data_IF_255647735971
#
_entry.id   IF_255647735971
#
_cell.length_a   1.000
_cell.length_b   1.000
_cell.length_c   1.000
_cell.angle_alpha   90.00
_cell.angle_beta   90.00
_cell.angle_gamma   90.00
#
_symmetry.space_group_name_H-M   'P 1'
#
loop_
_entity.id
_entity.type
_entity.pdbx_description
1 polymer ?
#
# COMPACT_ATOMS: atom_id res chain seq x y z
N UNK A 1 17.17 -14.39 -1.38
CA UNK A 1 16.47 -13.14 -1.42
C UNK A 1 15.83 -13.05 -2.34
N UNK A 2 14.00 -12.66 -2.58
CA UNK A 2 13.73 -12.28 -3.92
C UNK A 2 14.69 -11.35 -4.45
N UNK A 3 14.33 -10.79 -5.37
CA UNK A 3 14.48 -9.79 -6.76
C UNK A 3 13.19 -8.73 -6.09
N UNK A 4 13.73 -7.09 -6.54
CA UNK A 4 12.42 -6.37 -6.34
C UNK A 4 11.56 -6.68 -6.78
N UNK A 5 11.04 -7.20 -8.19
CA UNK A 5 10.26 -7.54 -9.38
C UNK A 5 8.88 -8.88 -8.68
N UNK A 6 9.83 -9.34 -8.58
CA UNK A 6 9.48 -10.59 -7.67
C UNK A 6 8.14 -10.54 -6.18
N UNK A 7 8.69 -9.51 -5.68
CA UNK A 7 8.49 -8.86 -4.40
C UNK A 7 7.39 -8.01 -4.63
N UNK A 8 7.51 -7.22 -5.67
CA UNK A 8 6.02 -6.03 -6.11
C UNK A 8 5.27 -7.06 -6.85
N UNK A 9 5.37 -8.14 -7.68
CA UNK A 9 4.45 -9.06 -8.27
C UNK A 9 3.72 -9.73 -7.11
N UNK A 10 4.58 -10.06 -5.91
CA UNK A 10 3.66 -10.87 -4.63
C UNK A 10 2.86 -10.39 -4.36
N UNK A 11 3.09 -8.34 -3.93
CA UNK A 11 2.37 -7.40 -3.03
C UNK A 11 1.24 -7.19 -4.28
N UNK A 12 1.58 -6.89 -5.75
CA UNK A 12 0.37 -6.19 -6.39
C UNK A 12 -0.77 -7.31 -6.78
N UNK A 13 -0.12 -8.92 -6.87
CA UNK A 13 -1.34 -10.09 -6.84
C UNK A 13 -2.33 -9.82 -5.60
N UNK A 14 -1.78 -9.76 -4.71
CA UNK A 14 -2.65 -9.81 -3.41
C UNK A 14 -3.68 -8.58 -3.70
N UNK A 15 -2.47 -6.76 -3.79
CA UNK A 15 -3.93 -5.99 -3.72
C UNK A 15 -5.18 -5.73 -5.39
N UNK A 16 -4.53 -6.26 -6.59
CA UNK A 16 -5.69 -6.95 -7.19
C UNK A 16 -6.54 -7.53 -6.64
N UNK A 17 -6.40 -8.55 -5.87
CA UNK A 17 -7.56 -9.29 -5.34
C UNK A 17 -8.67 -8.84 -4.65
N UNK A 18 -7.94 -7.39 -3.91
CA UNK A 18 -9.02 -6.47 -2.96
C UNK A 18 -9.42 -5.33 -3.93
N UNK A 19 -8.90 -4.96 -4.25
CA UNK A 19 -9.39 -3.74 -6.01
C UNK A 19 -10.31 -4.48 -7.00
N UNK A 20 -11.18 -4.23 -6.85
CA UNK A 20 -12.76 -4.50 -7.31
C UNK A 20 -12.56 -4.10 -9.31
N UNK A 21 -13.30 -4.99 -10.08
CA UNK A 21 -13.71 -4.03 -10.95
C UNK A 21 -14.05 -3.01 -11.42
N UNK A 22 -15.11 -3.09 -11.99
CA UNK A 22 -16.09 -1.74 -12.51
C UNK A 22 -16.76 -1.91 -10.96
N UNK A 23 -16.85 -0.09 -10.46
CA UNK A 23 -17.03 0.36 -9.41
C UNK A 23 -18.09 1.98 -9.82
N UNK A 24 -19.19 1.88 -9.61
CA UNK A 24 -19.79 3.34 -10.17
C UNK A 24 -21.49 3.62 -9.49
N UNK A 25 -20.78 4.45 -8.44
CA UNK A 25 -22.06 4.66 -7.10
C UNK A 25 -22.29 6.31 -7.04
N UNK A 26 -23.12 6.48 -7.25
CA UNK A 26 -23.90 8.46 -7.12
C UNK A 26 -23.12 8.87 -6.01
N UNK A 27 -22.63 8.09 -4.40
CA UNK A 27 -22.73 9.02 -3.46
C UNK A 27 -21.32 8.24 -2.77
N UNK A 28 -20.22 7.56 -3.71
CA UNK A 28 -18.42 7.14 -3.86
C UNK A 28 -18.09 8.84 -4.26
N UNK A 29 -17.27 9.58 -3.09
CA UNK A 29 -16.61 10.73 -2.90
C UNK A 29 -15.43 10.24 -4.58
N UNK A 30 -14.76 9.19 -4.16
CA UNK A 30 -13.83 8.57 -5.61
C UNK A 30 -14.72 8.66 -7.11
N UNK A 31 -15.61 8.75 -7.22
CA UNK A 31 -16.49 8.72 -8.67
C UNK A 31 -16.28 6.86 -9.00
N UNK A 32 -16.85 7.08 -10.61
CA UNK A 32 -16.22 5.96 -11.06
C UNK A 32 -15.20 5.11 -10.42
N UNK A 33 -14.91 3.83 -10.29
CA UNK A 33 -13.57 3.09 -10.54
C UNK A 33 -13.38 1.87 -11.93
N UNK A 34 -12.35 1.63 -12.04
CA UNK A 34 -11.86 0.88 -12.32
C UNK A 34 -10.66 -0.19 -12.06
N UNK A 35 -10.57 -1.48 -11.37
CA UNK A 35 -9.38 -2.05 -10.99
C UNK A 35 -8.81 -1.40 -9.97
N UNK A 36 -9.46 -0.83 -9.01
CA UNK A 36 -9.07 0.19 -7.96
C UNK A 36 -8.29 1.85 -8.54
N UNK A 37 -8.23 1.76 -10.25
CA UNK A 37 -7.71 3.47 -10.14
C UNK A 37 -9.34 4.20 -10.40
N UNK A 38 -9.32 5.12 -9.62
CA UNK A 38 -10.90 5.88 -9.63
C UNK A 38 -10.19 7.28 -10.08
N UNK A 39 -11.65 8.01 -10.83
CA UNK A 39 -12.14 9.56 -11.82
C UNK A 39 -10.92 10.26 -10.68
N UNK A 40 -11.20 9.96 -9.20
CA UNK A 40 -10.73 11.17 -8.60
C UNK A 40 -8.87 11.42 -8.87
N UNK A 41 -8.35 9.82 -8.32
CA UNK A 41 -7.34 9.52 -8.52
C UNK A 41 -6.32 10.03 -9.33
N UNK A 42 -7.21 9.66 -11.23
CA UNK A 42 -6.32 10.15 -12.16
C UNK A 42 -6.61 12.13 -12.68
N UNK A 43 -7.75 12.49 -12.09
CA UNK A 43 -7.64 13.74 -12.57
C UNK A 43 -6.68 14.39 -11.18
N UNK A 44 -5.84 13.59 -10.09
CA UNK A 44 -4.84 14.13 -9.54
C UNK A 44 -3.79 14.10 -10.07
N UNK A 45 -3.21 13.50 -11.50
CA UNK A 45 -2.23 13.40 -11.90
C UNK A 45 -1.86 14.43 -13.05
N UNK A 46 -0.74 14.32 -13.72
CA UNK A 46 -0.42 15.02 -14.75
C UNK A 46 -1.57 14.54 -16.05
N UNK A 47 -1.91 15.29 -17.07
CA UNK A 47 -2.69 15.01 -18.42
C UNK A 47 -1.64 13.88 -18.83
N UNK A 48 -0.93 13.88 -19.24
CA UNK A 48 0.15 12.80 -19.59
C UNK A 48 -0.44 11.70 -19.04
N UNK A 49 -0.39 10.95 -17.79
CA UNK A 49 -0.70 10.24 -17.08
C UNK A 49 -2.10 9.67 -16.53
N UNK A 50 -2.73 11.15 -16.63
CA UNK A 50 -4.53 10.53 -16.31
C UNK A 50 -5.45 10.37 -17.76
N UNK A 51 -4.99 10.90 -18.69
CA UNK A 51 -5.58 10.88 -20.57
C UNK A 51 -5.39 9.14 -20.94
N UNK A 52 -6.01 8.22 -20.37
CA UNK A 52 -6.10 7.13 -20.65
C UNK A 52 -6.48 6.56 -22.35
N UNK A 53 -7.41 7.22 -22.36
CA UNK A 53 -7.43 7.21 -23.76
C UNK A 53 -7.22 7.88 -25.03
N UNK A 54 -6.81 9.05 -24.50
CA UNK A 54 -5.54 9.72 -25.46
C UNK A 54 -6.73 11.35 -26.05
N UNK A 55 -7.93 11.39 -25.74
CA UNK A 55 -8.17 12.67 -26.20
C UNK A 55 -8.28 14.00 -26.21
N UNK A 56 -7.57 14.31 -24.66
CA UNK A 56 -7.03 15.46 -24.35
C UNK A 56 -7.25 15.90 -22.88
N UNK A 57 -8.05 15.45 -22.39
CA UNK A 57 -9.22 15.42 -21.09
C UNK A 57 -8.73 14.39 -20.00
N UNK A 58 -9.47 14.82 -19.03
CA UNK A 58 -9.55 13.57 -17.53
C UNK A 58 -10.75 13.05 -17.30
N UNK A 59 -11.12 12.32 -17.78
CA UNK A 59 -12.86 12.41 -17.42
C UNK A 59 -13.13 10.67 -17.06
N UNK A 60 -14.43 10.60 -17.07
CA UNK A 60 -14.99 9.10 -17.15
C UNK A 60 -14.67 7.87 -18.47
N UNK A 61 -14.30 8.31 -19.12
CA UNK A 61 -13.93 7.51 -20.38
C UNK A 61 -12.76 6.93 -20.04
N UNK A 62 -11.59 7.72 -19.82
CA UNK A 62 -10.87 7.09 -19.19
C UNK A 62 -10.76 6.63 -18.24
N UNK A 63 -11.64 6.32 -17.24
CA UNK A 63 -11.36 5.21 -16.30
C UNK A 63 -12.32 3.72 -16.83
N UNK A 64 -12.91 3.90 -18.28
CA UNK A 64 -13.88 2.63 -18.76
C UNK A 64 -12.35 2.13 -19.46
N UNK A 65 -11.43 2.97 -19.90
CA UNK A 65 -10.16 2.59 -21.01
C UNK A 65 -8.92 1.72 -20.34
N UNK A 66 -9.46 2.50 -18.77
CA UNK A 66 -8.58 1.33 -18.00
C UNK A 66 -8.38 0.17 -17.87
N UNK A 67 -7.47 -0.83 -18.42
CA UNK A 67 -7.33 -2.34 -18.33
C UNK A 67 -6.23 -3.12 -16.96
N UNK A 68 -6.35 -4.45 -16.74
CA UNK A 68 -6.00 -4.90 -15.53
C UNK A 68 -3.99 -4.46 -15.73
N UNK A 69 -3.83 -4.20 -16.79
CA UNK A 69 -2.33 -3.65 -17.26
C UNK A 69 -1.56 -2.26 -16.66
N UNK A 70 -2.91 -1.83 -17.20
CA UNK A 70 -2.97 0.00 -17.11
C UNK A 70 -3.13 0.28 -15.33
N UNK A 71 -3.86 -0.60 -14.67
CA UNK A 71 -4.26 -0.41 -13.41
C UNK A 71 -2.81 -0.39 -12.99
N UNK A 72 -2.21 -2.25 -13.10
CA UNK A 72 -0.98 -2.76 -12.07
C UNK A 72 0.78 -1.43 -12.92
N UNK A 73 0.41 -1.21 -14.13
CA UNK A 73 1.32 0.34 -14.24
C UNK A 73 1.02 1.34 -13.48
N UNK A 74 0.03 1.90 -12.79
CA UNK A 74 -0.20 3.01 -12.57
C UNK A 74 -0.21 2.65 -11.22
N UNK A 75 -0.30 1.58 -10.60
CA UNK A 75 -0.15 1.23 -9.18
C UNK A 75 1.47 1.07 -8.93
N UNK A 76 2.37 0.60 -10.12
CA UNK A 76 3.54 0.23 -9.57
C UNK A 76 4.20 1.84 -9.62
N UNK A 77 4.13 2.57 -10.61
CA UNK A 77 4.66 3.99 -10.26
C UNK A 77 4.21 4.36 -9.09
N UNK A 78 3.15 5.14 -8.78
CA UNK A 78 2.89 5.45 -7.75
C UNK A 78 2.68 5.49 -6.50
N UNK A 79 2.83 3.67 -6.32
CA UNK A 79 2.38 3.18 -4.80
C UNK A 79 3.62 2.30 -4.62
N UNK A 80 4.32 1.89 -5.85
CA UNK A 80 5.68 1.24 -5.35
C UNK A 80 7.16 2.22 -5.54
N UNK A 81 6.97 2.59 -7.22
CA UNK A 81 8.64 2.60 -7.55
C UNK A 81 8.50 4.63 -6.96
N UNK A 82 7.91 5.50 -7.37
CA UNK A 82 7.84 6.80 -6.52
C UNK A 82 8.21 7.11 -4.83
N UNK A 83 7.04 6.07 -3.99
CA UNK A 83 7.53 5.97 -2.90
C UNK A 83 8.81 4.82 -2.34
N UNK A 84 9.61 4.14 -3.48
CA UNK A 84 10.63 3.34 -2.85
C UNK A 84 10.17 2.17 -2.30
N UNK A 85 9.35 1.53 -2.47
CA UNK A 85 8.41 0.83 -1.73
C UNK A 85 9.65 -0.35 -1.91
N UNK A 86 10.43 -0.45 -3.17
CA UNK A 86 11.21 -1.87 -3.74
C UNK A 86 12.31 -1.46 -3.05
N UNK A 87 12.71 -0.45 -2.64
CA UNK A 87 14.01 -0.29 -1.52
C UNK A 87 13.90 -0.88 -0.05
N UNK A 88 12.56 -1.35 0.03
CA UNK A 88 12.71 -1.62 1.91
C UNK A 88 12.77 -3.06 1.76
N UNK A 89 13.10 -3.67 3.12
CA UNK A 89 13.15 -5.47 3.47
C UNK A 89 11.96 -5.66 2.30
N UNK A 90 11.62 -6.89 1.74
CA UNK A 90 10.82 -7.59 1.16
C UNK A 90 8.93 -7.54 2.06
N UNK A 91 9.79 -7.56 2.97
CA UNK A 91 7.96 -8.48 3.95
C UNK A 91 7.56 -6.86 4.39
N UNK A 92 8.18 -5.54 4.43
CA UNK A 92 8.14 -4.34 4.48
C UNK A 92 7.29 -3.71 3.63
N UNK A 93 7.92 -3.81 2.19
CA UNK A 93 7.64 -3.50 0.88
C UNK A 93 6.49 -4.31 0.43
N UNK A 94 5.98 -4.80 1.35
CA UNK A 94 4.48 -6.15 0.58
C UNK A 94 3.90 -4.91 1.39
N UNK A 95 4.23 -4.79 3.02
CA UNK A 95 2.87 -4.16 3.95
C UNK A 95 2.69 -2.65 3.38
N UNK A 96 3.94 -1.95 3.40
CA UNK A 96 3.57 -0.33 2.90
C UNK A 96 2.57 -0.44 1.59
N UNK A 97 2.86 -1.31 1.06
CA UNK A 97 2.65 -1.59 -0.57
C UNK A 97 0.75 -1.14 -0.42
N UNK A 98 0.42 -2.59 0.58
CA UNK A 98 -1.08 -2.63 0.08
C UNK A 98 -1.83 -1.50 1.18
N UNK A 99 -1.09 -1.04 2.40
CA UNK A 99 -1.51 0.05 3.21
C UNK A 99 -1.65 1.25 2.50
N UNK A 100 -0.15 1.27 1.35
CA UNK A 100 -0.04 2.79 0.44
C UNK A 100 -1.25 2.90 -1.04
N UNK A 101 -1.83 1.56 -1.08
CA UNK A 101 -2.93 1.69 -1.94
C UNK A 101 -4.27 1.77 -1.20
N UNK A 102 -4.33 1.72 -0.17
CA UNK A 102 -5.90 1.21 0.92
C UNK A 102 -5.73 2.86 0.94
N UNK A 103 -4.87 3.59 1.99
CA UNK A 103 -4.62 4.59 2.81
C UNK A 103 -3.85 5.69 2.00
N UNK A 104 -3.35 5.96 0.92
CA UNK A 104 -2.34 6.60 0.77
C UNK A 104 -1.06 6.43 1.20
N UNK A 105 0.21 6.95 0.39
CA UNK A 105 1.23 6.76 0.20
C UNK A 105 1.87 7.60 1.57
N UNK A 106 1.42 8.82 1.73
CA UNK A 106 1.88 10.17 3.10
C UNK A 106 1.55 9.30 4.30
N UNK A 107 -0.08 8.49 4.77
CA UNK A 107 -0.21 7.80 5.50
C UNK A 107 0.63 6.29 6.48
N UNK A 108 0.96 5.78 4.99
CA UNK A 108 1.81 4.29 5.21
C UNK A 108 3.12 4.73 5.52
N UNK A 109 3.76 6.05 4.80
CA UNK A 109 5.11 6.07 5.21
C UNK A 109 5.30 7.28 7.03
N UNK A 110 4.02 7.85 7.12
CA UNK A 110 3.78 8.42 8.66
C UNK A 110 4.01 7.20 9.81
N UNK A 111 3.18 6.28 9.12
CA UNK A 111 3.01 4.59 10.38
C UNK A 111 4.35 3.98 9.96
N UNK A 112 5.01 3.87 8.96
CA UNK A 112 6.00 3.63 9.56
C UNK A 112 7.67 4.14 9.96
N UNK A 113 7.70 5.05 9.35
CA UNK A 113 8.22 6.65 10.24
C UNK A 113 8.25 6.17 11.86
N UNK A 114 7.01 6.35 12.23
CA UNK A 114 6.74 6.18 13.77
C UNK A 114 7.28 4.97 14.59
N UNK A 115 6.96 3.20 13.50
CA UNK A 115 7.37 2.47 14.40
C UNK A 115 9.11 2.64 13.87
N UNK A 116 9.50 2.93 13.52
CA UNK A 116 11.36 3.14 13.20
C UNK A 116 11.88 4.21 14.24
N UNK A 117 10.85 5.33 14.91
CA UNK A 117 11.51 6.31 15.39
C UNK A 117 11.96 7.26 14.70
N UNK A 118 12.30 7.30 13.49
CA UNK A 118 12.91 8.77 12.84
C UNK A 118 11.41 9.39 12.17
N UNK A 119 12.35 10.97 11.56
CA UNK A 119 11.26 11.64 11.60
C UNK A 119 10.01 11.45 10.99
N UNK A 120 8.73 12.16 11.05
CA UNK A 120 7.83 11.87 10.65
C UNK A 120 7.00 12.74 9.60
N UNK A 121 7.16 12.88 8.46
CA UNK A 121 7.16 14.01 7.38
C UNK A 121 6.29 13.24 6.29
N UNK A 122 6.14 12.19 6.12
CA UNK A 122 5.65 11.13 5.47
C UNK A 122 6.18 10.80 3.95
N UNK A 123 7.32 10.92 4.29
CA UNK A 123 8.25 10.69 2.52
C UNK A 123 9.53 10.18 3.30
N UNK A 124 9.58 8.87 2.19
CA UNK A 124 10.21 7.71 2.27
C UNK A 124 11.75 7.85 1.63
N UNK A 125 12.53 8.80 2.36
CA UNK A 125 13.82 9.22 2.58
C UNK A 125 14.59 7.84 2.73
N UNK A 126 16.46 8.60 2.66
CA UNK A 126 17.75 7.62 2.98
C UNK A 126 17.28 7.10 4.53
N UNK A 127 16.96 8.15 5.28
CA UNK A 127 17.08 7.25 6.70
C UNK A 127 15.90 6.63 7.32
N UNK A 128 14.26 6.64 6.64
CA UNK A 128 13.36 5.54 6.95
C UNK A 128 14.07 4.45 5.98
N UNK A 129 14.81 4.48 4.76
CA UNK A 129 15.07 3.06 4.17
C UNK A 129 16.26 2.32 5.27
N UNK A 130 17.19 2.96 5.50
CA UNK A 130 18.56 2.53 6.86
C UNK A 130 17.61 1.97 8.03
N UNK A 131 16.65 2.81 8.69
CA UNK A 131 15.93 2.47 9.50
C UNK A 131 15.78 1.39 9.28
N UNK A 132 14.03 0.67 8.31
CA UNK A 132 13.68 -0.42 7.99
C UNK A 132 14.75 -1.40 7.44
N UNK A 133 15.73 -1.34 6.54
CA UNK A 133 17.01 -1.74 6.35
C UNK A 133 17.28 -2.75 8.03
N UNK A 134 17.98 -2.17 9.25
CA UNK A 134 18.28 -2.85 9.89
C UNK A 134 17.45 -2.91 11.19
N UNK A 135 16.21 -2.87 10.88
CA UNK A 135 15.09 -3.77 11.91
C UNK A 135 14.93 -5.38 11.38
N UNK A 136 14.61 -6.30 12.19
CA UNK A 136 14.26 -7.28 12.03
C UNK A 136 13.28 -7.07 11.00
N UNK A 137 12.49 -7.78 9.81
CA UNK A 137 11.64 -7.58 8.55
C UNK A 137 10.18 -8.05 9.29
N UNK A 138 10.34 -9.29 9.42
CA UNK A 138 9.09 -9.95 10.04
C UNK A 138 8.31 -9.28 11.27
N UNK A 139 9.46 -8.75 12.47
CA UNK A 139 8.88 -8.12 13.22
C UNK A 139 8.20 -6.52 12.76
N UNK A 140 8.97 -6.22 12.09
CA UNK A 140 8.60 -5.22 11.83
C UNK A 140 7.33 -4.69 10.51
N UNK A 141 6.78 -5.94 9.83
CA UNK A 141 6.00 -6.11 9.14
C UNK A 141 4.77 -6.08 9.81
N UNK A 142 4.88 -7.21 10.91
CA UNK A 142 4.09 -7.24 11.90
C UNK A 142 3.35 -6.69 12.30
N UNK A 143 4.21 -5.26 13.24
CA UNK A 143 4.22 -4.65 13.98
C UNK A 143 2.98 -3.39 12.83
N UNK A 144 3.53 -3.10 11.29
CA UNK A 144 3.08 -2.38 10.51
C UNK A 144 1.44 -3.06 10.26
N UNK A 145 1.02 -3.85 10.09
CA UNK A 145 -0.40 -4.70 10.40
C UNK A 145 -0.96 -4.35 11.57
N UNK A 146 -0.27 -4.54 12.94
CA UNK A 146 -1.03 -4.26 13.85
C UNK A 146 -1.48 -2.67 14.27
N UNK A 147 -0.25 -2.26 14.37
CA UNK A 147 -1.00 -0.72 13.92
C UNK A 147 -1.79 -0.19 12.57
N UNK A 148 -1.77 -0.77 11.27
CA UNK A 148 -2.86 -0.35 10.18
C UNK A 148 -4.28 -0.86 11.18
N UNK A 149 -4.60 -1.99 11.88
CA UNK A 149 -5.81 -2.37 12.55
C UNK A 149 -6.05 -1.63 13.34
N UNK A 150 -5.07 -0.94 14.44
CA UNK A 150 -5.37 -0.03 15.29
C UNK A 150 -6.21 1.26 14.80
N UNK A 151 -5.21 2.06 13.51
CA UNK A 151 -5.51 3.22 12.98
C UNK A 151 -6.80 2.63 12.63
N UNK A 152 -7.04 1.95 11.84
CA UNK A 152 -8.60 1.70 10.94
C UNK A 152 -9.67 1.51 12.66
N UNK A 153 -9.57 0.83 13.44
CA UNK A 153 -10.52 1.27 15.08
C UNK A 153 -10.29 2.81 15.15
N UNK A 154 -9.60 3.60 15.14
CA UNK A 154 -9.36 4.60 16.25
C UNK A 154 -9.99 5.65 14.69
N UNK A 155 -10.32 4.93 13.18
CA UNK A 155 -10.88 5.88 12.47
C UNK A 155 -12.08 6.10 12.76
N UNK A 156 -12.63 4.49 13.25
CA UNK A 156 -14.09 4.05 13.09
C UNK A 156 -14.67 4.89 14.55
N UNK A 157 -13.72 5.26 15.39
CA UNK A 157 -13.86 5.75 16.83
C UNK A 157 -14.08 7.80 16.35
N UNK A 158 -13.23 7.99 15.65
CA UNK A 158 -13.54 9.50 15.08
C UNK A 158 -15.04 9.76 13.90
N UNK A 159 -15.12 8.57 13.58
CA UNK A 159 -15.63 8.59 12.32
C UNK A 159 -16.86 7.58 11.86
N UNK A 160 -17.82 7.85 13.05
CA UNK A 160 -18.39 6.28 13.32
C UNK A 160 -19.52 5.72 11.86
N UNK A 161 -19.67 6.21 10.87
CA UNK A 161 -19.79 5.93 9.57
C UNK A 161 -19.23 5.51 8.66
N UNK A 162 -17.84 5.32 8.85
CA UNK A 162 -16.86 4.32 8.27
C UNK A 162 -16.75 2.98 8.99
N UNK A 163 -17.56 2.64 10.27
CA UNK A 163 -17.84 1.28 10.74
C UNK A 163 -18.49 0.53 9.88
N UNK A 164 -19.22 0.57 8.60
CA UNK A 164 -19.33 -0.12 7.78
C UNK A 164 -18.08 -0.67 6.79
N UNK A 165 -17.05 -0.04 6.84
CA UNK A 165 -16.03 -0.63 5.75
C UNK A 165 -15.07 -1.30 7.31
N UNK A 166 -15.08 -1.60 8.49
CA UNK A 166 -14.21 -2.32 9.45
C UNK A 166 -14.02 -3.47 9.22
N UNK A 167 -15.12 -4.13 8.96
CA UNK A 167 -14.38 -5.36 8.53
C UNK A 167 -14.10 -5.62 7.20
N UNK A 168 -14.14 -5.29 6.07
CA UNK A 168 -13.73 -4.92 4.93
C UNK A 168 -12.14 -4.85 5.29
N UNK A 169 -11.49 -3.71 5.71
CA UNK A 169 -9.99 -3.50 6.63
C UNK A 169 -9.49 -4.82 7.12
N UNK A 170 -10.36 -4.83 8.05
CA UNK A 170 -9.82 -6.03 8.80
C UNK A 170 -9.16 -7.09 7.95
N UNK A 171 -10.37 -7.75 7.21
CA UNK A 171 -10.64 -8.58 6.81
C UNK A 171 -8.96 -8.68 5.27
N UNK A 172 -8.57 -7.45 4.97
CA UNK A 172 -7.50 -7.33 4.23
C UNK A 172 -6.28 -7.44 5.02
N UNK A 173 -6.17 -6.41 5.82
CA UNK A 173 -4.99 -6.54 6.76
C UNK A 173 -4.55 -8.38 7.70
N UNK A 174 -5.58 -8.81 7.67
CA UNK A 174 -5.56 -10.50 7.72
C UNK A 174 -4.49 -10.70 6.60
N UNK A 175 -5.49 -11.05 5.63
CA UNK A 175 -5.08 -11.90 4.52
C UNK A 175 -3.37 -11.16 3.92
N UNK A 176 -2.98 -10.12 4.08
CA UNK A 176 -2.11 -9.36 3.87
C UNK A 176 -1.34 -10.02 5.03
N UNK A 177 -1.76 -10.03 6.33
CA UNK A 177 -0.45 -11.14 7.36
C UNK A 177 -0.14 -12.52 6.96
N UNK A 178 -1.36 -13.19 6.24
CA UNK A 178 -1.16 -14.85 6.14
C UNK A 178 -0.30 -14.45 4.71
N UNK A 179 -0.47 -13.29 3.94
CA UNK A 179 0.67 -13.23 2.95
C UNK A 179 2.33 -13.24 3.24
N UNK A 180 2.29 -12.45 4.26
CA UNK A 180 3.20 -12.07 5.02
C UNK A 180 4.32 -13.43 5.43
N UNK A 181 3.48 -14.23 6.18
CA UNK A 181 3.97 -15.49 6.59
C UNK A 181 4.26 -16.60 5.56
N UNK A 182 3.44 -16.49 4.51
CA UNK A 182 3.60 -17.67 3.33
C UNK A 182 5.09 -16.91 2.54
N UNK A 183 5.30 -15.90 2.47
CA UNK A 183 6.27 -15.16 1.58
C UNK A 183 7.54 -15.37 2.33
N UNK A 184 7.75 -14.80 3.96
CA UNK A 184 8.79 -15.67 4.66
C UNK A 184 8.81 -16.77 4.58
N UNK A 185 8.15 -17.56 4.65
CA UNK A 185 8.70 -19.15 4.14
C UNK A 185 9.39 -19.14 3.14
N UNK A 186 8.18 -18.94 2.03
CA UNK A 186 9.07 -18.95 0.44
C UNK A 186 10.47 -18.33 0.40
N UNK A 187 10.67 -17.54 1.19
CA UNK A 187 11.84 -16.75 0.81
C UNK A 187 13.02 -17.12 1.57
N UNK A 188 12.89 -18.10 2.35
CA UNK A 188 13.61 -18.54 3.77
C UNK A 188 14.01 -16.90 4.54
N UNK A 189 13.18 -16.18 4.83
CA UNK A 189 13.51 -15.00 6.00
C UNK A 189 12.99 -15.63 7.16
N UNK A 190 13.77 -15.54 8.14
CA UNK A 190 13.90 -15.85 9.72
C UNK A 190 13.83 -15.15 10.69
N UNK A 191 13.29 -15.81 11.33
CA UNK A 191 13.93 -14.10 13.07
C UNK A 191 15.12 -14.23 13.39
N UNK A 192 16.17 -15.39 12.64
CA UNK A 192 17.54 -14.58 13.00
C UNK A 192 18.48 -13.77 12.66
N UNK A 193 19.11 -13.05 13.73
CA UNK A 193 19.76 -11.87 13.21
C UNK A 193 19.94 -10.67 12.76
N UNK A 194 18.99 -10.34 13.36
CA UNK A 194 19.15 -8.17 13.81
C UNK A 194 18.25 -8.13 14.48
N UNK A 195 18.20 -7.11 15.26
CA UNK A 195 18.38 -6.11 16.27
C UNK A 195 16.58 -5.88 16.47
N UNK A 196 15.84 -6.87 17.21
CA UNK A 196 14.59 -6.34 17.34
C UNK A 196 14.21 -4.23 17.10
N UNK A 197 13.81 -4.06 16.51
CA UNK A 197 12.79 -2.45 16.33
C UNK A 197 12.85 -1.73 17.71
N UNK A 198 12.12 -2.95 18.78
CA UNK A 198 11.58 -2.17 20.39
C UNK A 198 13.08 -2.04 21.09
N UNK A 199 14.11 -2.89 20.91
CA UNK A 199 15.76 -2.35 21.23
C UNK A 199 16.32 -1.21 20.86
N UNK A 200 15.52 -0.60 20.03
CA UNK A 200 16.45 0.73 19.93
C UNK A 200 16.06 1.98 20.67
N UNK A 201 16.86 2.23 21.71
CA UNK A 201 16.49 3.38 22.89
C UNK A 201 17.54 3.86 22.53
#
# INVERSE_FOLDING_TARGET
MPNQQEVFEAAHAHVAKWEGGYFDHPNDPGGVTMYGVSLMFLKGLDLWEGDIDGDGDIDRDDVLAVTKDTARDIFKRHFWDRPRAGEMPPLVAVCFYDFAVNAGVPRAARMLQGLLRVGVDGIVGRNTLAAAASCNQRELASLMLLEREQWYRGLVAKKPKSAAFLRGWLNRTSDCRALVERLAARWGITEIGRASCRERV
#
